data_IF_790117770385
#
_entry.id   IF_790117770385
#
_cell.length_a   1.000
_cell.length_b   1.000
_cell.length_c   1.000
_cell.angle_alpha   90.00
_cell.angle_beta   90.00
_cell.angle_gamma   90.00
#
_symmetry.space_group_name_H-M   'P 1'
#
loop_
_entity.id
_entity.type
_entity.pdbx_description
1 polymer ?
#
# COMPACT_ATOMS: atom_id res chain seq x y z
N UNK A 1 -14.53 -9.97 -15.11
CA UNK A 1 -14.55 -8.99 -14.70
C UNK A 1 -13.42 -8.94 -13.78
N UNK A 2 -12.45 -7.34 -14.01
CA UNK A 2 -11.39 -7.08 -13.55
C UNK A 2 -11.74 -6.91 -12.38
N UNK A 3 -11.05 -7.60 -11.07
CA UNK A 3 -10.94 -7.24 -9.42
C UNK A 3 -10.63 -6.11 -9.22
N UNK A 4 -11.49 -5.36 -8.51
CA UNK A 4 -10.71 -3.60 -7.58
C UNK A 4 -9.12 -4.19 -7.37
N UNK A 5 -8.52 -3.12 -7.46
CA UNK A 5 -7.09 -3.48 -6.76
C UNK A 5 -7.22 -2.62 -5.59
N UNK A 6 -6.85 -3.22 -4.18
CA UNK A 6 -7.41 -2.94 -2.97
C UNK A 6 -6.28 -1.92 -2.77
N UNK A 7 -6.76 -0.64 -2.54
CA UNK A 7 -5.87 0.29 -1.86
C UNK A 7 -4.82 -0.09 -0.72
N UNK A 8 -3.27 0.42 -0.90
CA UNK A 8 -2.56 -0.12 -0.08
C UNK A 8 -2.48 0.36 1.67
N UNK A 9 -2.16 -0.46 2.63
CA UNK A 9 -2.41 0.60 4.14
C UNK A 9 -1.89 1.26 4.12
N UNK A 10 -3.10 2.93 5.07
CA UNK A 10 -2.06 3.99 5.11
C UNK A 10 -2.26 4.25 6.32
N UNK A 11 -2.72 4.00 7.47
CA UNK A 11 -2.39 4.04 9.06
C UNK A 11 -2.06 3.02 9.36
N UNK A 12 -1.36 3.19 10.89
CA UNK A 12 -0.68 2.49 11.64
C UNK A 12 -1.86 0.80 11.59
N UNK A 13 -3.08 1.11 11.87
CA UNK A 13 -4.10 0.15 12.77
C UNK A 13 -4.16 -0.73 11.16
N UNK A 14 -4.08 -0.58 10.08
CA UNK A 14 -4.47 -1.01 8.93
C UNK A 14 -3.28 -1.52 8.21
N UNK A 15 -2.06 -0.95 8.98
CA UNK A 15 -0.57 -1.51 8.61
C UNK A 15 -0.49 -2.92 9.53
N UNK A 16 -1.33 -2.80 10.93
CA UNK A 16 -0.92 -3.75 11.56
C UNK A 16 -1.71 -5.23 11.50
N UNK A 17 -3.19 -4.53 11.13
CA UNK A 17 -4.06 -5.90 10.49
C UNK A 17 -3.46 -6.15 9.25
N UNK A 18 -2.82 -6.07 8.51
CA UNK A 18 -2.71 -6.39 6.90
C UNK A 18 -1.62 -7.44 7.23
N UNK A 19 -0.44 -7.32 8.33
CA UNK A 19 0.59 -8.01 8.46
C UNK A 19 0.19 -9.00 9.66
N UNK A 20 -1.04 -8.96 10.56
CA UNK A 20 -1.16 -10.23 11.39
C UNK A 20 -2.10 -11.10 10.75
N UNK A 21 -2.59 -10.19 9.21
CA UNK A 21 -3.66 -11.35 8.16
C UNK A 21 -2.33 -11.99 7.29
N UNK A 22 -1.37 -11.20 6.98
CA UNK A 22 -0.19 -11.98 6.53
C UNK A 22 0.62 -12.97 7.55
N UNK A 23 0.47 -12.82 8.77
CA UNK A 23 1.25 -14.01 9.76
C UNK A 23 3.13 -12.82 9.66
N UNK A 24 3.24 -11.19 9.71
CA UNK A 24 4.39 -10.79 9.42
C UNK A 24 4.23 -10.63 10.31
N UNK A 25 4.96 -10.33 11.48
CA UNK A 25 5.61 -9.53 12.52
C UNK A 25 6.38 -8.15 12.54
N UNK A 26 6.13 -6.93 12.44
CA UNK A 26 6.60 -5.86 12.36
C UNK A 26 6.97 -5.45 13.96
N UNK A 27 7.95 -5.35 14.43
CA UNK A 27 8.77 -4.92 15.37
C UNK A 27 8.77 -3.21 15.72
N UNK A 28 8.23 -2.87 16.78
CA UNK A 28 7.75 -1.22 16.94
C UNK A 28 8.66 -0.32 16.72
N UNK A 29 9.53 -0.56 16.53
CA UNK A 29 10.99 0.17 15.82
C UNK A 29 11.20 0.45 14.74
N UNK A 30 10.34 -0.78 13.94
CA UNK A 30 9.93 -0.48 12.43
C UNK A 30 8.90 0.55 11.86
N UNK A 31 7.68 0.18 12.69
CA UNK A 31 6.56 1.12 12.35
C UNK A 31 6.57 1.98 11.42
N UNK A 32 7.52 2.72 12.01
CA UNK A 32 7.39 4.26 11.11
C UNK A 32 7.81 4.15 9.61
N UNK A 33 8.70 3.13 9.37
CA UNK A 33 9.70 2.81 8.59
C UNK A 33 8.97 2.41 7.73
N UNK A 34 7.97 1.41 8.09
CA UNK A 34 6.43 0.83 6.99
C UNK A 34 6.02 1.71 6.97
N UNK A 35 5.29 2.44 7.46
CA UNK A 35 4.30 3.71 7.27
C UNK A 35 5.13 4.47 6.17
N UNK A 36 6.44 5.29 6.31
CA UNK A 36 7.20 5.56 4.96
C UNK A 36 6.48 5.27 3.54
N UNK A 37 7.13 3.74 3.84
CA UNK A 37 7.74 3.04 2.52
C UNK A 37 6.22 3.05 2.07
N UNK A 38 5.10 3.04 2.97
CA UNK A 38 3.84 2.02 2.35
C UNK A 38 3.36 3.14 1.89
N UNK A 39 3.14 4.62 1.89
CA UNK A 39 2.55 5.93 1.89
C UNK A 39 3.83 6.43 0.63
N UNK A 40 4.66 5.64 0.14
CA UNK A 40 5.69 6.25 -1.12
C UNK A 40 5.34 5.63 -2.59
N UNK A 41 4.43 3.81 -2.03
CA UNK A 41 4.35 2.88 -2.79
C UNK A 41 3.01 3.35 -3.21
N UNK A 42 2.32 3.84 -2.03
CA UNK A 42 1.06 4.01 -2.62
C UNK A 42 0.73 5.30 -3.65
N UNK A 43 1.49 6.39 -3.57
CA UNK A 43 1.57 7.51 -4.32
C UNK A 43 1.99 6.70 -5.79
N UNK A 44 3.51 6.21 -5.39
CA UNK A 44 3.96 5.64 -6.80
C UNK A 44 2.40 4.98 -7.46
N UNK A 45 2.08 3.72 -6.83
CA UNK A 45 1.07 2.77 -7.26
C UNK A 45 -0.30 4.17 -8.24
N UNK A 46 -0.37 4.98 -7.95
CA UNK A 46 -1.33 6.33 -7.94
C UNK A 46 -1.27 6.59 -9.38
N UNK A 47 0.25 7.05 -9.23
CA UNK A 47 0.93 7.67 -10.98
C UNK A 47 0.87 6.78 -11.93
N UNK A 48 1.33 5.26 -12.06
CA UNK A 48 1.55 4.19 -12.35
C UNK A 48 0.02 3.85 -13.43
N UNK A 49 -1.10 3.93 -12.34
CA UNK A 49 -2.60 3.80 -13.12
C UNK A 49 -3.28 4.97 -14.18
N UNK A 50 -2.96 5.96 -13.26
CA UNK A 50 -3.15 7.46 -14.05
C UNK A 50 -2.46 7.06 -15.21
N UNK A 51 -1.27 6.85 -15.40
CA UNK A 51 -0.49 6.72 -16.61
C UNK A 51 -1.57 5.15 -17.59
N UNK A 52 -1.20 4.88 -16.75
CA UNK A 52 -1.89 3.29 -17.81
C UNK A 52 -3.32 3.75 -18.06
N UNK A 53 -3.93 4.29 -17.54
CA UNK A 53 -5.89 4.77 -17.87
C UNK A 53 -5.34 5.99 -18.79
N UNK A 54 -4.74 6.81 -18.75
CA UNK A 54 -3.87 7.93 -20.03
C UNK A 54 -3.08 7.38 -21.09
N UNK A 55 -2.23 6.65 -20.87
CA UNK A 55 -1.76 5.61 -22.83
C UNK A 55 -3.32 5.01 -23.25
N UNK A 56 -4.28 5.74 -23.80
CA UNK A 56 -5.40 5.05 -24.61
C UNK A 56 -5.40 6.46 -25.83
N UNK A 57 -4.06 6.65 -26.36
CA UNK A 57 -4.13 7.57 -27.72
C UNK A 57 -3.42 7.24 -28.60
#
# INVERSE_FOLDING_TARGET
MARPTPSLPHSPDEIAAAADAAGIAIPDACMAGVIANLALLARHAAILRDRAEGDEA
#
